data_IF_993986041082
#
_entry.id   IF_993986041082
#
_cell.length_a   1.000
_cell.length_b   1.000
_cell.length_c   1.000
_cell.angle_alpha   90.00
_cell.angle_beta   90.00
_cell.angle_gamma   90.00
#
_symmetry.space_group_name_H-M   'P 1'
#
loop_
_entity.id
_entity.type
_entity.pdbx_description
1 polymer ?
#
# COMPACT_ATOMS: atom_id res chain seq x y z
N UNK A 1 13.86 -25.67 2.61
CA UNK A 1 14.27 -24.88 1.71
C UNK A 1 13.05 -24.42 1.19
N UNK A 2 12.29 -23.02 1.71
CA UNK A 2 11.28 -22.60 0.86
C UNK A 2 11.35 -22.35 -0.40
N UNK A 3 10.66 -23.13 -1.46
CA UNK A 3 11.16 -23.51 -2.61
C UNK A 3 10.16 -22.38 -3.18
N UNK A 4 10.23 -21.00 -3.74
CA UNK A 4 9.49 -20.66 -4.63
C UNK A 4 9.65 -20.49 -6.26
N UNK A 5 8.40 -20.89 -6.86
CA UNK A 5 8.79 -20.69 -8.36
C UNK A 5 8.74 -19.09 -8.64
N UNK A 6 9.56 -18.48 -9.50
CA UNK A 6 10.08 -17.50 -9.87
C UNK A 6 9.25 -17.24 -11.20
N UNK A 7 8.09 -16.60 -11.80
CA UNK A 7 7.94 -16.13 -12.87
C UNK A 7 7.88 -14.62 -13.10
N UNK A 8 8.58 -14.40 -14.13
CA UNK A 8 9.07 -13.24 -14.27
C UNK A 8 7.87 -12.77 -15.63
N UNK A 9 7.91 -11.21 -15.71
CA UNK A 9 6.80 -10.37 -16.66
C UNK A 9 7.96 -10.39 -17.79
N UNK A 10 7.72 -10.33 -18.58
CA UNK A 10 8.29 -9.24 -19.92
C UNK A 10 8.50 -7.61 -19.77
N UNK A 11 9.38 -7.42 -20.19
CA UNK A 11 9.59 -5.88 -20.02
C UNK A 11 8.60 -5.28 -21.00
N UNK A 12 7.63 -4.06 -20.12
CA UNK A 12 6.69 -3.46 -20.91
C UNK A 12 5.37 -4.60 -20.93
N UNK A 13 5.05 -5.10 -20.10
CA UNK A 13 3.78 -6.45 -20.01
C UNK A 13 2.95 -5.89 -18.53
N UNK A 14 2.18 -4.61 -18.93
CA UNK A 14 0.99 -4.07 -17.99
C UNK A 14 -0.21 -5.29 -18.00
N UNK A 15 -0.03 -6.28 -18.41
CA UNK A 15 -1.26 -7.04 -17.90
C UNK A 15 -0.70 -8.23 -17.19
N UNK A 16 0.32 -8.33 -16.78
CA UNK A 16 0.94 -9.36 -15.71
C UNK A 16 1.26 -8.57 -14.82
N UNK A 17 2.28 -7.24 -14.90
CA UNK A 17 2.09 -6.53 -13.97
C UNK A 17 0.81 -5.23 -13.18
N UNK A 18 0.42 -5.45 -13.69
CA UNK A 18 -0.71 -4.41 -13.50
C UNK A 18 -1.05 -4.17 -12.38
N UNK A 19 -1.71 -5.74 -11.64
CA UNK A 19 -2.11 -5.46 -10.36
C UNK A 19 -1.40 -4.94 -9.22
N UNK A 20 -0.20 -5.41 -9.58
CA UNK A 20 0.91 -4.86 -8.73
C UNK A 20 1.58 -3.16 -8.73
N UNK A 21 1.66 -2.81 -10.14
CA UNK A 21 1.26 -1.35 -10.60
C UNK A 21 0.16 -0.67 -9.86
N UNK A 22 -0.51 -0.98 -9.98
CA UNK A 22 -2.19 -0.15 -9.39
C UNK A 22 -2.02 -0.48 -7.79
N UNK A 23 -1.60 -1.73 -7.48
CA UNK A 23 -1.69 -1.55 -6.08
C UNK A 23 -0.55 -0.23 -5.40
N UNK A 24 0.54 -0.65 -6.01
CA UNK A 24 2.11 0.17 -5.55
C UNK A 24 1.46 1.52 -5.93
N UNK A 25 0.87 2.35 -6.87
CA UNK A 25 0.29 3.45 -7.28
C UNK A 25 -0.75 4.10 -5.87
N UNK A 26 -2.00 2.82 -5.22
CA UNK A 26 -2.63 2.74 -4.19
C UNK A 26 -2.07 3.68 -2.99
N UNK A 27 -0.90 2.98 -2.66
CA UNK A 27 -0.37 2.68 -1.56
C UNK A 27 0.08 4.18 -1.87
N UNK A 28 1.00 4.89 -3.06
CA UNK A 28 1.83 5.57 -3.01
C UNK A 28 0.76 6.93 -3.16
N UNK A 29 -0.74 6.83 -3.34
CA UNK A 29 -1.88 7.88 -3.14
C UNK A 29 -1.98 8.24 -1.75
N UNK A 30 -2.36 7.03 -0.92
CA UNK A 30 -2.07 6.85 0.48
C UNK A 30 -1.23 7.66 1.57
N UNK A 31 0.23 7.31 0.64
CA UNK A 31 1.27 8.01 1.28
C UNK A 31 1.59 9.58 1.07
N UNK A 32 1.38 10.27 0.04
CA UNK A 32 1.11 11.53 -0.60
C UNK A 32 -0.15 11.77 0.04
N UNK A 33 -1.51 11.93 0.15
CA UNK A 33 -2.20 12.13 1.24
C UNK A 33 -1.36 12.54 3.28
N UNK A 34 -0.92 11.11 3.24
CA UNK A 34 0.06 11.90 4.61
C UNK A 34 1.04 12.77 4.83
N UNK A 35 1.66 12.54 3.61
CA UNK A 35 3.25 13.51 3.41
C UNK A 35 2.07 14.67 2.82
N UNK A 36 1.55 14.96 2.30
CA UNK A 36 0.92 16.47 1.90
C UNK A 36 -0.03 17.28 2.84
N UNK A 37 -0.40 16.39 3.74
CA UNK A 37 -0.58 16.98 4.81
C UNK A 37 0.64 17.22 5.93
N UNK A 38 1.76 17.03 5.63
CA UNK A 38 2.76 16.53 6.55
C UNK A 38 4.02 17.57 6.34
N UNK A 39 4.03 18.24 5.86
CA UNK A 39 5.44 19.88 6.21
C UNK A 39 5.15 19.79 7.75
N UNK A 40 3.79 20.02 8.49
CA UNK A 40 3.67 19.81 9.56
C UNK A 40 2.47 19.14 10.23
N UNK A 41 2.57 17.90 9.72
CA UNK A 41 1.94 16.96 10.64
C UNK A 41 2.91 16.05 11.81
N UNK A 42 2.78 16.92 12.59
CA UNK A 42 3.16 16.62 14.23
C UNK A 42 2.21 15.56 15.25
N UNK A 43 2.55 14.21 14.80
CA UNK A 43 1.74 13.85 16.45
C UNK A 43 1.78 14.64 17.73
N UNK A 44 0.67 13.81 18.18
CA UNK A 44 0.22 14.38 19.88
C UNK A 44 2.29 14.65 20.46
N UNK A 45 2.92 14.10 20.28
CA UNK A 45 4.44 13.96 20.76
C UNK A 45 5.08 15.33 19.81
N UNK A 46 4.56 16.35 19.06
CA UNK A 46 5.33 17.06 17.94
C UNK A 46 6.36 16.53 17.14
N UNK A 47 6.55 15.08 17.19
CA UNK A 47 7.32 14.78 15.66
C UNK A 47 6.59 15.09 14.21
N UNK A 48 7.54 15.14 13.58
CA UNK A 48 7.50 15.44 12.04
C UNK A 48 7.31 13.85 11.59
N UNK A 49 6.99 13.09 11.13
CA UNK A 49 6.77 11.98 10.57
C UNK A 49 7.18 11.82 8.77
N UNK A 50 8.80 10.89 9.16
CA UNK A 50 8.72 10.99 7.61
C UNK A 50 7.89 9.97 6.81
N UNK A 51 7.98 9.47 5.02
CA UNK A 51 7.75 8.58 4.83
C UNK A 51 7.65 6.87 5.22
N UNK A 52 8.87 7.07 5.48
CA UNK A 52 9.22 5.82 5.97
C UNK A 52 8.36 5.63 7.50
N UNK A 53 8.01 6.42 8.41
CA UNK A 53 8.01 6.15 9.78
C UNK A 53 6.26 5.89 9.28
N UNK A 54 5.43 6.99 8.12
CA UNK A 54 4.25 6.28 8.03
C UNK A 54 3.62 5.26 6.92
N UNK A 55 5.07 4.31 6.46
CA UNK A 55 4.86 2.75 5.85
C UNK A 55 3.78 2.43 6.72
N UNK A 56 3.99 2.14 8.26
CA UNK A 56 3.34 1.33 8.98
C UNK A 56 1.60 1.70 8.83
N UNK A 57 1.25 2.64 9.17
CA UNK A 57 -0.01 3.64 9.25
C UNK A 57 -0.65 3.38 7.73
N UNK A 58 0.21 3.48 6.35
CA UNK A 58 -0.38 3.47 5.46
C UNK A 58 -0.74 2.10 5.06
N UNK A 59 0.16 0.60 5.60
CA UNK A 59 -0.03 -0.83 5.42
C UNK A 59 -1.43 -0.83 6.35
N UNK A 60 -1.93 -0.36 7.68
CA UNK A 60 -2.83 -0.33 7.83
C UNK A 60 -4.29 -0.17 7.12
N UNK A 61 -3.82 1.27 7.19
CA UNK A 61 -5.01 1.77 6.38
C UNK A 61 -5.49 0.92 4.44
N UNK A 62 -4.37 0.76 3.73
CA UNK A 62 -4.62 -0.28 2.92
C UNK A 62 -5.44 -1.17 3.17
N UNK A 63 -5.12 -2.05 3.93
CA UNK A 63 -5.38 -3.81 4.48
C UNK A 63 -6.73 -3.47 5.38
N UNK A 64 -6.87 -2.70 5.91
CA UNK A 64 -8.72 -2.31 6.10
C UNK A 64 -9.69 -1.25 5.34
N UNK A 65 -9.04 -0.97 4.62
CA UNK A 65 -9.85 -0.11 3.43
C UNK A 65 -10.70 -1.07 2.67
N UNK A 66 -12.41 -1.16 3.02
CA UNK A 66 -13.01 -1.54 1.75
C UNK A 66 -12.35 -1.66 0.35
N UNK A 67 -12.49 -2.50 -0.59
CA UNK A 67 -12.49 -2.37 -2.04
C UNK A 67 -13.90 -2.09 -2.47
N UNK A 68 -13.97 -1.06 -3.16
CA UNK A 68 -15.35 -0.81 -3.95
C UNK A 68 -16.31 -1.55 -4.95
N UNK A 69 -15.41 -2.91 -5.48
CA UNK A 69 -15.87 -3.74 -6.21
C UNK A 69 -16.21 -4.84 -5.12
N UNK A 70 -15.38 -5.38 -4.20
CA UNK A 70 -15.73 -6.75 -3.53
C UNK A 70 -16.40 -6.68 -2.23
N UNK A 71 -16.38 -5.33 -1.94
CA UNK A 71 -17.07 -4.56 -0.43
C UNK A 71 -16.21 -5.16 0.78
N UNK A 72 -14.97 -5.71 0.40
CA UNK A 72 -14.05 -6.43 1.47
C UNK A 72 -12.91 -6.07 1.61
N UNK A 73 -12.63 -5.91 2.83
CA UNK A 73 -10.95 -5.33 3.07
C UNK A 73 -9.89 -6.58 2.12
N UNK A 74 -8.70 -6.00 1.71
CA UNK A 74 -7.72 -7.30 1.64
C UNK A 74 -7.56 -8.25 2.84
N UNK A 75 -7.32 -7.38 3.66
CA UNK A 75 -6.91 -8.73 5.07
C UNK A 75 -8.05 -9.71 5.50
N UNK A 76 -9.05 -9.59 4.80
CA UNK A 76 -10.06 -10.43 5.35
C UNK A 76 -10.42 -11.27 3.85
N UNK A 77 -9.61 -11.04 3.05
CA UNK A 77 -9.57 -11.87 1.71
C UNK A 77 -8.77 -12.86 1.56
N UNK A 78 -7.37 -12.40 1.98
CA UNK A 78 -6.34 -13.25 2.11
C UNK A 78 -6.44 -14.72 3.84
N UNK A 79 -7.25 -13.75 4.59
CA UNK A 79 -7.12 -15.01 5.88
C UNK A 79 -8.76 -16.23 5.49
N UNK A 80 -9.49 -16.18 4.02
CA UNK A 80 -10.44 -16.61 3.32
C UNK A 80 -9.92 -18.20 3.03
#
# INVERSE_FOLDING_TARGET
MQGTKLDFSTACHPQTDGLAERMIQTIEDILKQFCAYGMEYKDHEGRTHDCVTLLTAVQLAYNTSQNSTSGKTPALVEKG
#
